data_IF_504062952952
#
_entry.id   IF_504062952952
#
_cell.length_a   1.000
_cell.length_b   1.000
_cell.length_c   1.000
_cell.angle_alpha   90.00
_cell.angle_beta   90.00
_cell.angle_gamma   90.00
#
_symmetry.space_group_name_H-M   'P 1'
#
loop_
_entity.id
_entity.type
_entity.pdbx_description
1 polymer ?
#
# COMPACT_ATOMS: atom_id res chain seq x y z
N UNK A 1 8.02 28.02 -12.21
CA UNK A 1 8.81 26.66 -12.78
C UNK A 1 9.84 27.10 -11.65
N UNK A 2 9.41 26.73 -10.37
CA UNK A 2 10.78 25.68 -9.39
C UNK A 2 9.94 25.39 -8.22
N UNK A 3 9.59 23.93 -8.33
CA UNK A 3 9.42 23.20 -6.84
C UNK A 3 9.33 21.78 -6.67
N UNK A 4 9.37 20.99 -8.08
CA UNK A 4 9.54 19.88 -8.47
C UNK A 4 10.86 19.24 -7.73
N UNK A 5 12.11 20.18 -7.31
CA UNK A 5 13.14 19.79 -6.79
C UNK A 5 13.24 19.68 -5.12
N UNK A 6 12.36 20.13 -4.26
CA UNK A 6 11.78 20.00 -3.24
C UNK A 6 11.28 18.83 -2.43
N UNK A 7 10.20 18.88 -4.01
CA UNK A 7 8.99 17.52 -3.46
C UNK A 7 9.30 16.43 -3.57
N UNK A 8 10.44 16.08 -4.39
CA UNK A 8 11.09 14.45 -4.38
C UNK A 8 12.29 14.08 -2.95
N UNK A 9 12.86 15.25 -2.75
CA UNK A 9 13.39 15.06 -1.71
C UNK A 9 12.63 14.53 -0.86
N UNK A 10 11.63 15.07 -0.01
CA UNK A 10 10.74 15.26 1.18
C UNK A 10 10.18 13.94 0.48
N UNK A 11 9.48 13.60 -0.26
CA UNK A 11 8.79 12.41 -0.53
C UNK A 11 9.71 11.30 -0.61
N UNK A 12 10.82 10.86 -0.71
CA UNK A 12 11.72 10.02 -0.66
C UNK A 12 12.49 9.92 0.85
N UNK A 13 12.52 11.02 2.14
CA UNK A 13 12.45 10.73 3.69
C UNK A 13 11.39 10.45 3.73
N UNK A 14 10.24 10.49 3.29
CA UNK A 14 9.06 10.24 4.01
C UNK A 14 8.60 8.67 3.58
N UNK A 15 9.09 8.13 2.50
CA UNK A 15 9.29 6.62 1.78
C UNK A 15 9.69 5.91 3.11
N UNK A 16 11.28 6.40 3.10
CA UNK A 16 12.29 5.95 3.99
C UNK A 16 11.84 5.56 5.10
N UNK A 17 11.11 6.26 5.88
CA UNK A 17 10.74 6.86 7.04
C UNK A 17 9.07 6.05 7.55
N UNK A 18 8.47 5.44 6.40
CA UNK A 18 7.60 4.90 6.56
C UNK A 18 8.30 3.22 6.27
N UNK A 19 8.85 2.67 5.44
CA UNK A 19 9.36 1.74 5.60
C UNK A 19 10.08 1.42 6.21
N UNK A 20 11.04 1.94 7.30
CA UNK A 20 11.34 1.96 8.04
C UNK A 20 10.36 1.70 9.03
N UNK A 21 9.03 1.89 9.72
CA UNK A 21 8.14 2.07 10.36
C UNK A 21 7.64 0.50 10.31
N UNK A 22 7.07 0.44 8.91
CA UNK A 22 6.27 -0.39 8.28
C UNK A 22 7.40 -2.06 8.84
N UNK A 23 8.75 -2.09 9.10
CA UNK A 23 9.90 -3.30 9.44
C UNK A 23 9.68 -3.36 10.88
N UNK A 24 9.49 -2.27 11.36
CA UNK A 24 10.10 -2.07 12.87
C UNK A 24 8.83 -2.59 13.70
N UNK A 25 6.97 -2.51 13.27
CA UNK A 25 6.21 -2.93 13.67
C UNK A 25 6.29 -4.10 14.10
N UNK A 26 6.22 -4.74 15.55
CA UNK A 26 5.80 -5.78 16.39
C UNK A 26 4.44 -6.72 16.40
N UNK A 27 4.65 -6.95 14.46
CA UNK A 27 3.39 -7.76 13.88
C UNK A 27 4.10 -9.13 13.35
N UNK A 28 3.09 -10.22 13.45
CA UNK A 28 3.72 -11.48 12.18
C UNK A 28 4.42 -10.71 11.01
N UNK A 29 5.38 -11.15 10.53
CA UNK A 29 5.97 -10.99 9.48
C UNK A 29 5.56 -11.44 8.35
N UNK A 30 4.86 -12.24 7.81
CA UNK A 30 3.57 -12.94 6.67
C UNK A 30 2.71 -11.84 6.80
N UNK A 31 2.02 -10.91 7.31
CA UNK A 31 1.36 -9.78 6.79
C UNK A 31 1.65 -9.14 5.60
N UNK A 32 3.45 -9.00 5.19
CA UNK A 32 4.24 -8.53 4.69
C UNK A 32 4.65 -9.66 3.41
N UNK A 33 3.88 -10.67 2.84
CA UNK A 33 4.23 -11.77 1.99
C UNK A 33 3.71 -10.91 0.56
N UNK A 34 2.83 -10.11 0.23
CA UNK A 34 2.53 -9.64 -0.52
C UNK A 34 3.29 -8.16 -0.85
N UNK A 35 3.92 -7.83 -0.03
CA UNK A 35 4.77 -6.72 0.18
C UNK A 35 6.44 -6.39 -0.12
N UNK A 36 6.56 -7.93 -0.08
CA UNK A 36 8.15 -8.03 0.29
C UNK A 36 8.44 -9.51 -0.19
N UNK A 37 9.43 -9.57 -1.54
CA UNK A 37 9.81 -10.66 -1.95
C UNK A 37 10.70 -11.42 -1.00
N UNK A 38 9.97 -13.10 -0.93
CA UNK A 38 10.65 -14.31 -0.20
C UNK A 38 10.86 -13.53 1.57
N UNK A 39 9.52 -12.97 1.82
CA UNK A 39 9.56 -13.24 2.99
C UNK A 39 9.56 -13.54 3.98
N UNK A 40 9.54 -15.30 3.64
CA UNK A 40 9.79 -16.36 4.59
C UNK A 40 11.39 -16.59 4.81
N UNK A 41 12.57 -15.62 4.63
CA UNK A 41 13.77 -15.90 4.94
C UNK A 41 14.17 -15.00 6.10
N UNK A 42 13.03 -14.13 6.80
CA UNK A 42 12.66 -13.43 8.36
C UNK A 42 12.17 -13.69 9.21
N UNK A 43 11.56 -15.24 8.62
CA UNK A 43 10.51 -15.86 9.61
C UNK A 43 11.55 -17.50 10.18
N UNK A 44 12.32 -17.40 9.66
CA UNK A 44 13.59 -18.68 9.98
C UNK A 44 14.07 -18.67 11.58
N UNK A 45 13.79 -19.66 12.13
CA UNK A 45 14.72 -19.91 13.91
C UNK A 45 16.45 -19.36 13.89
N UNK A 46 16.10 -17.98 14.67
CA UNK A 46 16.88 -17.34 14.63
C UNK A 46 17.18 -17.07 15.82
N UNK A 47 18.77 -16.48 16.56
CA UNK A 47 18.54 -15.58 18.02
C UNK A 47 18.13 -14.34 17.66
N UNK A 48 17.92 -13.94 16.47
CA UNK A 48 17.88 -12.27 16.71
C UNK A 48 15.87 -12.30 15.79
N UNK A 49 15.18 -11.64 15.86
CA UNK A 49 13.54 -11.36 16.42
C UNK A 49 13.70 -11.41 14.44
N UNK A 50 12.40 -11.22 13.86
CA UNK A 50 12.03 -11.25 12.50
C UNK A 50 12.23 -9.83 12.22
N UNK A 51 11.92 -8.71 13.25
CA UNK A 51 11.63 -7.20 12.97
C UNK A 51 13.17 -7.05 13.08
N UNK A 52 13.89 -7.37 13.62
CA UNK A 52 15.35 -6.78 13.78
C UNK A 52 16.02 -7.03 12.27
N UNK A 53 15.41 -8.13 12.12
CA UNK A 53 16.29 -8.98 10.62
C UNK A 53 15.48 -7.84 9.47
N UNK A 54 14.56 -7.23 9.58
CA UNK A 54 13.61 -6.57 8.86
C UNK A 54 14.60 -5.52 8.79
N UNK A 55 14.66 -4.53 10.17
CA UNK A 55 15.46 -3.43 9.93
C UNK A 55 17.06 -3.25 9.71
N UNK A 56 17.42 -4.82 9.73
CA UNK A 56 18.86 -4.18 9.61
C UNK A 56 19.01 -4.41 7.75
N UNK A 57 18.07 -5.83 7.34
CA UNK A 57 18.04 -5.66 6.22
C UNK A 57 17.54 -4.94 4.93
N UNK A 58 16.57 -4.00 5.10
CA UNK A 58 15.84 -2.95 4.73
C UNK A 58 15.47 -3.61 3.49
N UNK A 59 14.57 -4.60 3.33
CA UNK A 59 14.41 -5.39 1.97
C UNK A 59 13.61 -4.15 1.12
N UNK A 60 13.90 -4.46 -0.64
CA UNK A 60 13.32 -3.45 -1.26
C UNK A 60 11.48 -4.04 -1.37
N UNK A 61 10.70 -2.98 -0.73
CA UNK A 61 9.40 -3.10 -1.53
C UNK A 61 9.20 -3.78 -3.12
N UNK A 62 8.06 -4.63 -2.93
CA UNK A 62 7.66 -5.14 -4.31
C UNK A 62 7.24 -3.45 -5.04
N UNK A 63 7.24 -3.53 -6.52
CA UNK A 63 6.41 -2.26 -7.26
C UNK A 63 5.44 -1.77 -6.92
N UNK A 64 4.51 -2.86 -6.49
CA UNK A 64 2.93 -2.52 -6.23
C UNK A 64 2.54 -1.57 -5.19
N UNK A 65 3.72 -2.18 -3.91
CA UNK A 65 3.98 -2.10 -2.22
C UNK A 65 4.21 -0.31 -2.28
N UNK A 66 5.68 -0.22 -2.93
CA UNK A 66 6.14 1.13 -3.04
C UNK A 66 5.10 2.50 -3.69
N UNK A 67 4.45 1.88 -4.69
CA UNK A 67 3.20 2.86 -5.32
C UNK A 67 2.97 3.02 -4.50
N UNK A 68 2.00 2.29 -3.65
CA UNK A 68 0.95 2.78 -2.64
C UNK A 68 1.33 3.68 -1.62
N UNK A 69 2.88 3.04 -0.88
CA UNK A 69 3.33 3.61 0.07
C UNK A 69 3.31 5.09 -0.87
N UNK A 70 4.16 5.54 -2.05
CA UNK A 70 4.27 6.62 -2.24
C UNK A 70 2.83 7.50 -2.81
N UNK A 71 1.87 6.48 -3.23
CA UNK A 71 0.02 7.27 -3.46
C UNK A 71 0.14 8.21 -2.18
N UNK A 72 0.11 7.37 -1.18
CA UNK A 72 -0.38 7.82 0.21
C UNK A 72 0.26 9.22 0.88
N UNK A 73 1.79 9.05 0.50
CA UNK A 73 2.74 10.21 0.58
C UNK A 73 2.36 11.49 -0.08
N UNK A 74 1.83 11.44 -1.25
CA UNK A 74 1.34 12.58 -1.80
C UNK A 74 0.22 12.57 -1.63
N UNK A 75 -0.71 11.85 -1.21
CA UNK A 75 -1.88 12.60 -1.27
C UNK A 75 -1.83 13.10 0.68
N UNK A 76 -0.65 12.40 1.59
CA UNK A 76 -1.09 13.63 2.87
C UNK A 76 0.00 14.04 3.21
N UNK A 77 1.09 13.34 2.64
CA UNK A 77 2.76 14.34 2.83
C UNK A 77 3.13 14.08 4.31
N UNK A 78 3.16 15.16 4.99
CA UNK A 78 3.81 15.28 6.41
C UNK A 78 2.57 14.84 7.79
N UNK A 79 1.16 15.07 6.92
CA UNK A 79 0.31 15.33 7.85
C UNK A 79 -0.27 13.21 8.40
N UNK A 80 0.08 12.19 7.79
CA UNK A 80 0.64 10.77 7.88
C UNK A 80 1.24 10.61 9.68
N UNK A 81 1.53 12.26 10.09
CA UNK A 81 2.34 11.88 11.03
C UNK A 81 1.58 13.20 12.78
N UNK A 82 0.94 14.20 11.84
CA UNK A 82 0.67 14.54 13.30
C UNK A 82 -1.05 14.59 13.42
N UNK A 83 -1.13 13.74 13.42
CA UNK A 83 -3.07 12.94 13.87
C UNK A 83 -3.95 13.02 13.33
N UNK A 84 -5.25 12.72 13.54
CA UNK A 84 -6.03 12.31 12.78
C UNK A 84 -6.55 11.50 11.63
N UNK A 85 -7.20 11.96 10.08
CA UNK A 85 -7.24 10.68 9.59
C UNK A 85 -6.45 10.25 8.98
N UNK A 86 -5.49 10.76 8.32
CA UNK A 86 -3.86 10.81 7.96
C UNK A 86 -3.15 9.88 8.78
N UNK A 87 -3.32 9.94 9.78
CA UNK A 87 -2.34 9.16 10.75
C UNK A 87 -2.97 7.42 11.19
N UNK A 88 -4.19 7.44 10.74
CA UNK A 88 -5.55 6.57 10.94
C UNK A 88 -5.23 5.56 9.91
N UNK A 89 -4.84 6.38 8.42
CA UNK A 89 -4.72 5.64 7.38
C UNK A 89 -3.08 4.97 7.34
N UNK A 90 -2.44 5.63 7.96
CA UNK A 90 -0.93 5.09 7.61
C UNK A 90 -0.87 4.33 9.09
N UNK A 91 -1.73 4.20 9.89
CA UNK A 91 -1.64 2.55 10.71
C UNK A 91 -2.23 1.83 10.15
N UNK A 92 -3.18 2.13 9.94
CA UNK A 92 -3.95 0.79 9.01
C UNK A 92 -3.10 0.19 8.02
N UNK A 93 -2.65 1.03 6.97
CA UNK A 93 -1.45 0.59 6.26
C UNK A 93 0.02 -0.11 7.16
N UNK A 94 0.40 -0.02 8.31
CA UNK A 94 1.49 -0.11 8.45
C UNK A 94 1.05 -1.93 9.50
N UNK A 95 -0.51 -1.38 9.86
CA UNK A 95 -0.99 -3.00 10.59
C UNK A 95 -0.85 -4.14 9.32
N UNK A 96 -1.53 -3.96 8.32
CA UNK A 96 -2.16 -4.58 7.21
C UNK A 96 -1.06 -5.22 6.18
N UNK A 97 -0.30 -4.33 6.22
CA UNK A 97 0.65 -4.12 4.84
C UNK A 97 0.44 -3.27 3.91
N UNK A 98 1.23 -2.64 2.92
CA UNK A 98 0.59 -1.72 1.70
C UNK A 98 -0.52 -1.99 0.43
N UNK A 99 -0.25 -3.35 0.32
CA UNK A 99 -0.65 -4.57 -0.38
C UNK A 99 -2.07 -4.57 0.00
N UNK A 100 -2.20 -5.19 1.23
CA UNK A 100 -3.59 -5.07 1.32
C UNK A 100 -4.35 -4.27 2.14
N UNK A 101 -3.61 -3.20 2.21
CA UNK A 101 -4.73 -1.76 2.75
C UNK A 101 -5.17 -1.60 1.56
N UNK A 102 -4.40 -1.27 -0.08
CA UNK A 102 -4.64 -0.66 -0.98
C UNK A 102 -5.99 -1.87 -1.63
N UNK A 103 -6.06 -3.09 -1.49
CA UNK A 103 -6.96 -4.07 -1.87
C UNK A 103 -8.30 -3.51 -1.05
N UNK A 104 -8.23 -3.64 0.85
CA UNK A 104 -8.83 -3.21 1.57
C UNK A 104 -9.76 -1.86 0.84
N UNK A 105 -9.08 -0.91 0.52
CA UNK A 105 -9.67 0.53 0.42
C UNK A 105 -10.64 -0.16 -0.61
N UNK A 106 -10.11 -0.69 -1.40
CA UNK A 106 -11.70 -1.20 -2.57
C UNK A 106 -11.94 -1.56 -2.24
N UNK A 107 -13.13 -1.74 -1.47
CA UNK A 107 -13.91 -2.91 -0.86
C UNK A 107 -15.32 -1.92 -0.20
N UNK A 108 -14.44 -0.43 -0.10
CA UNK A 108 -15.57 0.31 0.12
C UNK A 108 -16.04 0.75 -0.88
N UNK A 109 -17.38 0.70 -0.21
CA UNK A 109 -19.05 1.18 -0.80
C UNK A 109 -18.39 2.39 -1.34
N UNK A 110 -18.92 2.31 -3.01
CA UNK A 110 -18.57 3.68 -3.87
C UNK A 110 -19.45 5.01 -3.20
N UNK A 111 -20.82 4.60 -2.64
CA UNK A 111 -21.27 5.71 -2.16
C UNK A 111 -21.32 5.88 -0.62
N UNK A 112 -20.27 5.34 0.05
CA UNK A 112 -19.69 5.82 1.21
C UNK A 112 -19.18 7.26 1.32
N UNK A 113 -19.93 7.97 2.21
CA UNK A 113 -19.66 9.68 2.49
C UNK A 113 -18.17 9.20 2.97
N UNK A 114 -17.20 9.41 1.74
CA UNK A 114 -15.53 9.97 1.92
C UNK A 114 -15.41 11.36 1.55
N UNK A 115 -14.18 11.69 2.33
CA UNK A 115 -13.97 12.75 1.46
C UNK A 115 -12.82 12.81 0.93
N UNK A 116 -12.78 13.80 -0.28
CA UNK A 116 -12.33 13.76 -2.23
C UNK A 116 -11.00 13.05 -1.84
N UNK A 117 -10.12 14.31 -1.14
CA UNK A 117 -8.84 13.10 -0.76
C UNK A 117 -8.96 11.63 -0.84
N UNK A 118 -9.48 11.29 -0.15
CA UNK A 118 -9.36 9.68 -0.03
C UNK A 118 -10.19 9.16 -1.12
N UNK A 119 -11.27 10.01 -1.93
CA UNK A 119 -11.57 9.02 -3.10
C UNK A 119 -10.51 8.89 -3.97
N UNK A 120 -9.65 10.62 -4.51
CA UNK A 120 -8.77 9.99 -5.00
C UNK A 120 -7.43 9.43 -5.05
N UNK A 121 -7.48 9.29 -3.59
CA UNK A 121 -6.42 7.75 -2.97
C UNK A 121 -7.06 6.31 -3.59
N UNK A 122 -8.25 6.57 -3.45
CA UNK A 122 -8.54 5.03 -3.75
C UNK A 122 -8.49 4.73 -5.19
N UNK A 123 -8.90 5.84 -6.11
CA UNK A 123 -8.82 6.18 -7.56
C UNK A 123 -7.08 5.49 -8.06
N UNK A 124 -6.40 5.83 -6.96
CA UNK A 124 -4.86 5.97 -7.47
C UNK A 124 -4.89 4.27 -7.31
N UNK A 125 -4.95 4.01 -6.12
CA UNK A 125 -5.11 2.41 -5.65
C UNK A 125 -5.21 1.23 -6.91
N UNK A 126 -6.55 1.96 -7.31
CA UNK A 126 -7.19 0.83 -8.48
C UNK A 126 -6.41 1.15 -9.71
N UNK A 127 -5.99 2.36 -10.63
CA UNK A 127 -4.11 2.44 -11.30
C UNK A 127 -3.56 1.60 -10.91
N UNK A 128 -2.87 1.22 -9.69
CA UNK A 128 -1.98 0.68 -9.19
C UNK A 128 -2.16 -1.04 -9.79
N UNK A 129 -3.38 -1.34 -8.86
CA UNK A 129 -3.29 -2.85 -9.23
C UNK A 129 -3.83 -3.25 -10.54
N UNK A 130 -4.54 -1.76 -11.88
CA UNK A 130 -4.22 -2.40 -12.89
C UNK A 130 -3.00 -2.44 -13.85
N UNK A 131 -2.04 -1.52 -13.26
CA UNK A 131 -0.47 -1.91 -13.61
C UNK A 131 0.07 -3.02 -13.15
N UNK A 132 -0.77 -3.78 -11.67
CA UNK A 132 -0.46 -4.60 -11.30
C UNK A 132 -0.39 -5.86 -11.08
N UNK A 133 -1.31 -6.62 -11.47
CA UNK A 133 -2.53 -7.12 -11.90
C UNK A 133 -2.33 -8.68 -10.55
N UNK A 134 -1.11 -9.17 -10.77
CA UNK A 134 -1.03 -10.07 -10.07
C UNK A 134 -0.90 -9.73 -8.42
N UNK A 135 -0.87 -8.45 -8.34
CA UNK A 135 -1.08 -8.05 -6.40
C UNK A 135 -2.41 -7.65 -6.26
N UNK A 136 -3.29 -7.33 -7.61
CA UNK A 136 -4.56 -6.71 -7.22
C UNK A 136 -5.38 -8.16 -6.75
N UNK A 137 -6.79 -7.94 -7.00
CA UNK A 137 -7.73 -8.82 -7.25
C UNK A 137 -7.82 -9.93 -8.59
N UNK A 138 -6.74 -10.48 -9.28
CA UNK A 138 -6.63 -10.76 -9.98
C UNK A 138 -7.11 -12.09 -10.50
N UNK A 139 -7.22 -12.87 -9.50
CA UNK A 139 -7.85 -14.32 -9.06
C UNK A 139 -9.24 -13.97 -9.21
N UNK A 140 -9.70 -13.00 -8.10
CA UNK A 140 -11.24 -12.95 -8.18
C UNK A 140 -11.45 -12.47 -9.50
N UNK A 141 -11.03 -11.23 -10.23
CA UNK A 141 -11.63 -11.05 -11.95
C UNK A 141 -11.63 -12.51 -12.90
N UNK A 142 -10.69 -13.26 -12.90
CA UNK A 142 -10.36 -14.47 -13.25
C UNK A 142 -11.50 -15.06 -13.23
N UNK A 143 -12.11 -15.54 -11.57
CA UNK A 143 -13.53 -16.20 -11.24
C UNK A 143 -14.65 -15.75 -12.01
N UNK A 144 -14.81 -13.65 -12.03
CA UNK A 144 -15.89 -13.44 -11.98
C UNK A 144 -16.00 -13.23 -13.75
N UNK A 145 -14.94 -13.24 -14.50
CA UNK A 145 -14.56 -13.65 -16.19
C UNK A 145 -15.15 -14.97 -16.37
N UNK A 146 -14.72 -16.29 -15.22
CA UNK A 146 -14.80 -17.08 -16.08
C UNK A 146 -16.44 -17.52 -15.83
N UNK A 147 -17.44 -16.70 -14.97
CA UNK A 147 -18.72 -17.17 -14.98
C UNK A 147 -19.45 -16.13 -15.47
N UNK A 148 -19.02 -15.06 -16.15
CA UNK A 148 -19.55 -14.38 -17.14
C UNK A 148 -19.70 -12.98 -16.73
N UNK A 149 -19.12 -12.58 -15.34
CA UNK A 149 -19.37 -11.20 -14.92
C UNK A 149 -18.54 -10.04 -15.17
N UNK A 150 -18.58 -9.52 -15.82
CA UNK A 150 -17.58 -8.04 -16.22
C UNK A 150 -16.39 -7.86 -14.63
N UNK A 151 -15.21 -8.23 -14.82
CA UNK A 151 -14.46 -7.68 -14.04
C UNK A 151 -13.77 -6.84 -13.72
N UNK A 152 -13.86 -5.44 -14.36
CA UNK A 152 -13.99 -4.50 -14.81
C UNK A 152 -15.12 -3.68 -14.08
N UNK A 153 -14.82 -2.39 -13.38
CA UNK A 153 -15.55 -1.52 -13.18
C UNK A 153 -15.43 -0.43 -14.13
N UNK A 154 -16.97 -0.84 -14.42
CA UNK A 154 -17.64 -0.32 -16.17
C UNK A 154 -17.26 1.23 -16.41
N UNK A 155 -16.87 1.54 -17.22
CA UNK A 155 -16.76 2.76 -17.76
C UNK A 155 -18.28 3.08 -18.24
N UNK A 156 -19.10 3.97 -17.66
CA UNK A 156 -20.18 4.22 -18.62
C UNK A 156 -19.89 4.84 -20.04
N UNK A 157 -20.60 4.09 -20.98
CA UNK A 157 -20.05 4.82 -22.38
C UNK A 157 -21.51 5.29 -22.55
N UNK A 158 -22.04 5.95 -22.66
CA UNK A 158 -22.77 6.85 -23.46
C UNK A 158 -23.28 8.67 -23.22
#
# INVERSE_FOLDING_TARGET
>A
MTDIGIIAPLETELYERIKFLLFSVNLPVQRLKADVDNIGRFTASDARSPQLRLVEAMPPLTPAAEAIVRALIRSYGVELFQGGGAKAALIAMLKAGPVRFGQTALTVDSDAPMPERARRLIAEFNRIFERYPERGFSQARDVLSSIGLPGRPGRPGL
#
